data_IF_199708842418
#
_entry.id   IF_199708842418
#
_cell.length_a   1.000
_cell.length_b   1.000
_cell.length_c   1.000
_cell.angle_alpha   90.00
_cell.angle_beta   90.00
_cell.angle_gamma   90.00
#
_symmetry.space_group_name_H-M   'P 1'
#
loop_
_entity.id
_entity.type
_entity.pdbx_description
1 polymer ?
#
# COMPACT_ATOMS: atom_id res chain seq x y z
N UNK A 1 -3.94 32.31 52.77
CA UNK A 1 -3.15 33.36 52.15
C UNK A 1 -1.44 33.00 52.26
N UNK A 2 -0.82 32.77 51.25
CA UNK A 2 0.18 33.17 51.40
C UNK A 2 1.20 32.45 49.68
N UNK A 3 0.55 33.53 49.15
CA UNK A 3 1.81 33.65 48.05
C UNK A 3 2.75 33.12 47.84
N UNK A 4 2.73 32.17 46.17
CA UNK A 4 4.20 31.78 45.63
C UNK A 4 4.23 33.20 44.26
N UNK A 5 4.91 33.65 44.47
CA UNK A 5 5.01 34.40 42.95
C UNK A 5 6.67 33.59 42.20
N UNK A 6 6.83 33.87 41.49
CA UNK A 6 7.43 33.19 40.23
C UNK A 6 7.05 31.74 39.80
N UNK A 7 6.18 31.63 38.78
CA UNK A 7 6.46 31.08 37.61
C UNK A 7 5.91 31.46 35.96
N UNK A 8 5.95 32.34 36.17
CA UNK A 8 5.53 33.75 34.59
C UNK A 8 7.09 33.97 34.03
N UNK A 9 7.54 33.36 33.03
CA UNK A 9 8.42 33.57 31.44
C UNK A 9 8.10 32.43 30.51
N UNK A 10 6.97 31.94 29.96
CA UNK A 10 6.79 32.63 28.68
C UNK A 10 7.98 32.89 28.36
N UNK A 11 8.71 31.68 27.33
CA UNK A 11 9.03 31.58 26.45
C UNK A 11 8.68 30.28 25.75
N UNK A 12 7.91 29.98 25.01
CA UNK A 12 7.10 29.53 24.00
C UNK A 12 8.18 29.31 23.12
N UNK A 13 9.25 28.03 23.39
CA UNK A 13 9.68 28.06 21.88
C UNK A 13 8.94 27.67 21.27
N UNK A 14 8.28 28.38 20.03
CA UNK A 14 6.95 28.17 18.77
C UNK A 14 8.15 27.50 17.90
N UNK A 15 8.27 25.79 18.01
CA UNK A 15 9.16 25.23 16.91
C UNK A 15 8.07 25.50 15.49
N UNK A 16 7.96 26.83 14.82
CA UNK A 16 7.79 26.74 13.35
C UNK A 16 8.76 26.52 12.90
N UNK A 17 8.63 25.06 12.57
CA UNK A 17 9.22 24.46 11.11
C UNK A 17 7.86 23.05 10.70
N UNK A 18 6.90 23.26 11.76
CA UNK A 18 6.12 22.01 10.25
C UNK A 18 5.47 22.69 9.62
N UNK A 19 6.42 23.20 8.41
CA UNK A 19 5.45 23.47 6.76
C UNK A 19 6.80 23.16 5.77
N UNK A 20 6.40 21.76 5.96
CA UNK A 20 6.85 20.64 4.73
C UNK A 20 5.45 19.46 4.57
N UNK A 21 4.45 20.35 3.93
CA UNK A 21 3.43 19.91 3.60
C UNK A 21 3.99 18.93 2.41
N UNK A 22 3.80 17.08 2.96
CA UNK A 22 4.47 16.94 1.70
C UNK A 22 3.68 15.40 1.97
N UNK A 23 2.24 16.01 1.65
CA UNK A 23 1.36 14.94 0.66
C UNK A 23 1.49 14.62 -1.17
N UNK A 24 2.70 15.13 -1.69
CA UNK A 24 3.37 14.68 -2.77
C UNK A 24 3.63 13.00 -2.79
N UNK A 25 4.59 12.77 -2.10
CA UNK A 25 5.54 11.60 -1.88
C UNK A 25 4.59 10.18 -1.96
N UNK A 26 2.97 10.17 -1.04
CA UNK A 26 2.41 9.21 -0.97
C UNK A 26 2.00 8.68 -1.86
N UNK A 27 1.24 10.00 -3.02
CA UNK A 27 0.55 9.32 -4.07
C UNK A 27 1.31 8.86 -5.30
N UNK A 28 2.61 9.87 -5.52
CA UNK A 28 3.97 9.84 -6.57
C UNK A 28 4.02 7.91 -6.26
N UNK A 29 4.46 7.78 -4.30
CA UNK A 29 4.69 5.96 -3.85
C UNK A 29 3.54 5.34 -4.09
N UNK A 30 2.54 5.60 -3.96
CA UNK A 30 1.44 4.81 -4.47
C UNK A 30 1.33 4.08 -5.86
N UNK A 31 1.34 5.52 -7.00
CA UNK A 31 1.06 5.38 -8.57
C UNK A 31 2.74 4.41 -9.22
N UNK A 32 3.62 5.00 -8.83
CA UNK A 32 4.85 4.25 -9.08
C UNK A 32 5.07 2.83 -8.44
N UNK A 33 4.15 2.21 -7.50
CA UNK A 33 4.01 0.92 -6.62
C UNK A 33 2.68 0.23 -7.46
N UNK A 34 1.81 0.82 -8.12
CA UNK A 34 0.86 0.40 -9.04
C UNK A 34 1.28 -0.13 -10.55
N UNK A 35 1.97 0.95 -10.83
CA UNK A 35 3.37 0.16 -11.98
C UNK A 35 4.26 -1.10 -11.65
N UNK A 36 4.47 -1.11 -10.89
CA UNK A 36 5.36 -2.20 -10.37
C UNK A 36 4.02 -3.42 -10.60
N UNK A 37 3.25 -3.65 -9.41
CA UNK A 37 1.94 -4.66 -9.48
C UNK A 37 1.33 -4.91 -10.68
N UNK A 38 0.90 -3.86 -12.11
CA UNK A 38 0.68 -4.17 -12.91
C UNK A 38 1.13 -5.22 -14.30
N UNK A 39 2.45 -4.95 -13.43
CA UNK A 39 3.25 -6.66 -14.75
C UNK A 39 3.12 -7.68 -13.91
N UNK A 40 2.38 -7.58 -12.64
CA UNK A 40 1.38 -9.22 -12.73
C UNK A 40 0.54 -9.15 -13.21
N UNK A 41 -0.33 -8.35 -13.85
CA UNK A 41 -1.72 -8.16 -14.22
C UNK A 41 -0.81 -9.74 -15.92
N UNK A 42 0.02 -9.08 -16.81
CA UNK A 42 0.34 -9.62 -17.59
C UNK A 42 0.85 -11.30 -17.30
N UNK A 43 1.15 -11.31 -15.80
CA UNK A 43 1.34 -12.92 -15.61
C UNK A 43 0.63 -13.70 -15.14
N UNK A 44 -1.29 -13.02 -15.07
CA UNK A 44 -2.42 -13.62 -14.29
C UNK A 44 -3.18 -13.76 -15.81
N UNK A 45 -3.90 -15.13 -15.73
CA UNK A 45 -4.71 -15.15 -16.08
C UNK A 45 -6.24 -14.41 -16.00
N UNK A 46 -6.68 -13.83 -17.11
CA UNK A 46 -7.99 -12.95 -16.91
C UNK A 46 -8.94 -13.16 -15.58
N UNK A 47 -9.19 -14.76 -15.37
CA UNK A 47 -9.79 -15.14 -14.30
C UNK A 47 -8.93 -14.98 -12.46
N UNK A 48 -7.60 -15.21 -13.06
CA UNK A 48 -7.19 -13.98 -11.77
C UNK A 48 -7.39 -13.03 -11.24
N UNK A 49 -6.84 -12.75 -12.93
CA UNK A 49 -7.28 -10.85 -12.16
C UNK A 49 -8.39 -10.21 -11.86
N UNK A 50 -9.48 -11.14 -12.41
CA UNK A 50 -10.98 -10.83 -11.38
C UNK A 50 -11.33 -11.09 -10.03
N UNK A 51 -10.35 -12.02 -9.78
CA UNK A 51 -10.23 -12.12 -8.27
C UNK A 51 -9.97 -10.82 -7.17
N UNK A 52 -8.61 -10.22 -7.90
CA UNK A 52 -7.83 -9.12 -7.82
C UNK A 52 -8.96 -7.82 -7.48
N UNK A 53 -9.31 -7.67 -8.40
CA UNK A 53 -10.60 -6.44 -8.83
C UNK A 53 -11.68 -7.04 -7.96
N UNK A 54 -12.22 -7.94 -7.67
CA UNK A 54 -13.51 -8.47 -6.84
C UNK A 54 -12.90 -7.51 -5.45
N UNK A 55 -11.79 -8.49 -4.70
CA UNK A 55 -11.47 -8.04 -3.87
C UNK A 55 -10.83 -6.67 -3.34
N UNK A 56 -10.73 -5.72 -4.27
CA UNK A 56 -10.52 -4.65 -4.28
C UNK A 56 -11.37 -3.58 -4.04
N UNK A 57 -12.72 -3.97 -5.51
CA UNK A 57 -13.99 -3.35 -4.45
C UNK A 57 -14.90 -3.52 -3.05
N UNK A 58 -14.18 -4.89 -2.59
CA UNK A 58 -15.04 -5.32 -1.55
C UNK A 58 -14.31 -4.61 -0.07
N UNK A 59 -15.57 -4.63 0.55
CA UNK A 59 -15.90 -4.23 2.15
C UNK A 59 -14.49 -5.06 3.08
N UNK A 60 -14.44 -6.24 2.42
CA UNK A 60 -13.67 -7.61 3.28
C UNK A 60 -12.67 -8.25 2.01
N UNK A 61 -12.01 -7.34 2.10
CA UNK A 61 -10.66 -7.85 0.71
C UNK A 61 -10.05 -9.15 1.06
N UNK A 62 -9.70 -9.65 1.94
CA UNK A 62 -8.73 -10.85 2.62
C UNK A 62 -9.86 -11.98 2.40
N UNK A 63 -11.39 -11.94 2.84
CA UNK A 63 -12.13 -13.02 2.83
C UNK A 63 -12.94 -13.43 1.15
N UNK A 64 -13.36 -11.84 0.63
CA UNK A 64 -13.37 -11.84 -0.91
C UNK A 64 -12.50 -12.65 -1.94
N UNK A 65 -11.18 -12.23 -1.49
CA UNK A 65 -10.00 -13.05 -1.72
C UNK A 65 -9.77 -14.51 -1.65
N UNK A 66 -10.09 -14.86 -0.78
CA UNK A 66 -9.83 -16.26 -0.55
C UNK A 66 -11.10 -17.13 -0.90
N UNK A 67 -12.46 -16.52 -1.13
CA UNK A 67 -13.58 -17.04 -1.54
C UNK A 67 -13.61 -17.09 -3.04
N UNK A 68 -13.06 -15.99 -3.92
CA UNK A 68 -12.88 -15.96 -5.52
C UNK A 68 -11.88 -17.27 -5.57
N UNK A 69 -10.56 -16.76 -4.80
CA UNK A 69 -9.62 -18.60 -5.40
C UNK A 69 -9.94 -19.41 -4.78
N UNK A 70 -10.55 -20.10 -4.28
CA UNK A 70 -11.56 -21.18 -4.12
C UNK A 70 -12.50 -21.83 -5.10
N UNK A 71 -12.68 -20.72 -5.55
CA UNK A 71 -13.94 -20.71 -7.24
C UNK A 71 -12.86 -21.30 -8.36
N UNK A 72 -11.60 -20.58 -8.22
CA UNK A 72 -10.41 -20.80 -9.90
C UNK A 72 -10.46 -22.47 -9.75
N UNK A 73 -10.43 -22.74 -10.90
CA UNK A 73 -9.78 -23.81 -11.23
C UNK A 73 -8.51 -24.06 -10.71
N UNK A 74 -8.07 -25.36 -10.34
CA UNK A 74 -6.51 -25.61 -9.33
C UNK A 74 -5.78 -24.64 -10.25
N UNK A 75 -5.38 -25.47 -11.47
CA UNK A 75 -4.74 -25.06 -12.53
C UNK A 75 -4.03 -23.36 -12.20
N UNK A 76 -5.51 -22.73 -12.11
CA UNK A 76 -5.33 -21.33 -12.51
C UNK A 76 -4.95 -20.79 -10.92
N UNK A 77 -5.33 -20.65 -9.89
CA UNK A 77 -5.20 -20.20 -8.75
C UNK A 77 -4.05 -20.83 -8.53
N UNK A 78 -2.87 -22.19 -8.70
CA UNK A 78 -1.39 -22.24 -8.96
C UNK A 78 -1.12 -21.23 -9.79
N UNK A 79 -1.25 -20.36 -10.67
CA UNK A 79 -0.61 -19.74 -11.85
C UNK A 79 -1.05 -18.09 -10.89
N UNK A 80 -2.02 -18.06 -10.30
CA UNK A 80 -2.29 -16.69 -8.95
C UNK A 80 -1.26 -16.63 -7.57
N UNK A 81 -0.98 -17.90 -7.62
CA UNK A 81 -0.14 -18.08 -6.01
C UNK A 81 1.19 -18.01 -6.36
N UNK A 82 1.60 -18.63 -7.60
CA UNK A 82 2.96 -18.30 -8.50
C UNK A 82 3.30 -17.04 -8.83
N UNK A 83 2.79 -16.23 -9.25
CA UNK A 83 2.47 -14.72 -9.48
C UNK A 83 2.45 -13.80 -8.36
N UNK A 84 1.97 -14.10 -7.18
CA UNK A 84 2.23 -13.67 -5.84
C UNK A 84 3.60 -13.59 -5.51
N UNK A 85 4.14 -15.17 -5.00
CA UNK A 85 5.19 -15.41 -4.77
C UNK A 85 6.52 -14.68 -5.88
N UNK A 86 6.09 -14.49 -6.82
CA UNK A 86 7.32 -13.76 -7.86
C UNK A 86 7.83 -12.67 -7.22
N UNK A 87 6.46 -11.80 -6.01
CA UNK A 87 6.33 -10.26 -6.30
C UNK A 87 7.68 -10.22 -4.91
N UNK A 88 7.80 -11.06 -4.02
CA UNK A 88 8.83 -11.58 -2.98
C UNK A 88 10.13 -12.41 -3.41
N UNK A 89 10.49 -13.01 -4.71
CA UNK A 89 11.12 -13.64 -5.20
C UNK A 89 12.65 -12.69 -5.87
N UNK A 90 13.66 -12.72 -5.34
CA UNK A 90 15.20 -12.01 -6.00
C UNK A 90 15.23 -11.94 -7.05
N UNK A 91 15.52 -11.14 -7.50
CA UNK A 91 15.77 -10.87 -9.45
C UNK A 91 14.54 -11.14 -10.14
N UNK A 92 12.69 -10.80 -9.36
CA UNK A 92 12.05 -10.70 -10.39
C UNK A 92 12.01 -9.49 -10.64
N UNK A 93 11.15 -9.00 -11.88
CA UNK A 93 10.84 -7.99 -12.31
C UNK A 93 10.09 -6.94 -11.20
N UNK A 94 8.83 -7.64 -10.89
CA UNK A 94 8.45 -6.80 -9.84
C UNK A 94 9.26 -6.52 -8.37
N UNK A 95 10.00 -7.52 -8.37
CA UNK A 95 10.52 -7.58 -6.85
C UNK A 95 12.22 -6.50 -6.94
N UNK A 96 12.40 -6.05 -8.20
CA UNK A 96 13.44 -4.81 -8.52
C UNK A 96 12.63 -4.04 -8.85
N UNK A 97 11.60 -3.77 -9.62
CA UNK A 97 10.84 -2.26 -9.25
C UNK A 97 10.27 -2.28 -7.69
N UNK A 98 10.07 -3.08 -7.04
CA UNK A 98 9.98 -2.35 -5.67
C UNK A 98 10.91 -2.20 -4.94
N UNK A 99 12.48 -2.81 -5.05
CA UNK A 99 13.55 -2.48 -4.81
C UNK A 99 14.01 -1.11 -5.07
N UNK A 100 13.37 -0.68 -6.18
CA UNK A 100 13.94 0.81 -7.08
C UNK A 100 13.46 1.71 -6.41
N UNK A 101 12.12 1.23 -5.94
CA UNK A 101 11.06 2.51 -5.45
C UNK A 101 11.23 2.98 -4.08
N UNK A 102 12.08 1.49 -3.19
CA UNK A 102 12.28 1.55 -1.81
C UNK A 102 13.40 2.64 -2.08
N UNK A 103 14.69 2.59 -2.70
CA UNK A 103 15.80 2.99 -3.06
C UNK A 103 15.20 4.46 -3.49
N UNK A 104 14.31 5.05 -4.61
CA UNK A 104 13.99 5.74 -4.93
C UNK A 104 13.03 6.77 -3.58
N UNK A 105 12.57 6.32 -2.40
CA UNK A 105 11.71 6.76 -1.95
C UNK A 105 12.26 7.31 -0.49
N UNK A 106 13.35 6.37 -0.10
CA UNK A 106 13.84 6.21 0.86
C UNK A 106 12.66 5.86 1.98
N UNK A 107 11.94 5.06 1.75
CA UNK A 107 10.85 5.16 2.74
C UNK A 107 11.35 4.56 4.62
N UNK A 108 11.27 5.54 5.06
CA UNK A 108 11.59 5.66 6.47
C UNK A 108 10.37 6.16 7.28
N UNK A 109 9.25 5.40 7.53
CA UNK A 109 8.06 6.24 7.75
C UNK A 109 7.89 4.82 9.28
N UNK A 110 7.94 5.14 10.34
CA UNK A 110 7.51 4.38 12.08
C UNK A 110 6.08 4.35 11.70
N UNK A 111 5.19 4.62 10.69
CA UNK A 111 3.72 4.14 10.31
C UNK A 111 3.84 3.63 8.89
N UNK A 112 3.99 2.51 9.11
CA UNK A 112 3.47 1.86 8.10
C UNK A 112 2.03 1.71 7.55
N UNK A 113 0.93 1.90 8.59
CA UNK A 113 -0.69 1.94 8.50
C UNK A 113 -1.20 3.26 8.12
N UNK A 114 -0.51 4.11 8.49
CA UNK A 114 -0.81 5.10 8.10
C UNK A 114 -0.51 5.37 6.82
N UNK A 115 0.50 5.00 6.17
CA UNK A 115 1.24 5.31 5.07
C UNK A 115 0.33 4.12 3.86
N UNK A 116 -0.01 3.15 4.37
CA UNK A 116 -1.09 2.26 3.26
C UNK A 116 -2.38 2.94 3.59
N UNK A 117 -2.84 3.61 4.18
CA UNK A 117 -4.31 3.97 4.29
C UNK A 117 -3.97 5.08 3.78
N UNK A 118 -2.92 5.85 3.34
CA UNK A 118 -2.84 7.46 2.42
C UNK A 118 -2.77 6.70 0.74
N UNK A 119 -2.07 5.53 0.79
CA UNK A 119 -1.90 4.87 -0.06
C UNK A 119 -3.02 4.30 -1.00
N UNK A 120 -3.96 3.92 0.53
CA UNK A 120 -5.21 3.51 -0.23
C UNK A 120 -6.24 4.31 -0.92
N UNK A 121 -6.33 5.24 -0.31
CA UNK A 121 -7.07 6.71 -0.66
C UNK A 121 -6.31 7.43 -2.20
N UNK A 122 -5.29 7.44 -2.40
CA UNK A 122 -4.51 7.75 -3.42
C UNK A 122 -4.85 6.89 -4.52
N UNK A 123 -5.58 5.71 -4.66
CA UNK A 123 -5.75 4.82 -5.62
C UNK A 123 -6.87 4.55 -5.67
N UNK A 124 -7.89 4.71 -4.88
CA UNK A 124 -9.18 4.61 -4.64
C UNK A 124 -9.87 4.84 -5.89
N UNK A 125 -9.73 5.78 -6.95
CA UNK A 125 -10.42 6.13 -7.75
C UNK A 125 -9.60 5.88 -9.29
N UNK A 126 -8.31 5.20 -9.01
CA UNK A 126 -7.28 4.93 -10.32
C UNK A 126 -7.39 3.40 -10.84
N UNK A 127 -8.18 3.55 -12.16
CA UNK A 127 -7.92 2.70 -12.84
C UNK A 127 -6.44 1.86 -13.15
N UNK A 128 -6.68 0.41 -13.20
CA UNK A 128 -5.56 -0.47 -13.69
C UNK A 128 -4.36 -0.47 -11.94
N UNK A 129 -5.38 -0.06 -11.00
CA UNK A 129 -4.23 -0.55 -9.42
C UNK A 129 -5.21 -1.73 -9.11
N UNK A 130 -5.58 -2.21 -9.35
CA UNK A 130 -6.70 -3.43 -8.63
C UNK A 130 -5.91 -4.47 -7.93
N UNK A 131 -4.86 -4.58 -8.92
CA UNK A 131 -4.27 -5.94 -7.98
C UNK A 131 -3.59 -5.01 -6.41
N UNK A 132 -2.94 -4.16 -6.54
CA UNK A 132 -1.94 -3.75 -5.48
C UNK A 132 -3.16 -2.55 -4.36
N UNK A 133 -4.14 -2.46 -4.44
CA UNK A 133 -5.87 -1.99 -3.97
C UNK A 133 -5.84 -2.76 -2.95
N UNK A 134 -5.81 -4.44 -3.91
CA UNK A 134 -6.90 -5.90 -2.83
C UNK A 134 -5.56 -6.21 -1.92
N UNK A 135 -4.03 -6.09 -2.52
CA UNK A 135 -2.99 -6.54 -1.72
C UNK A 135 -2.88 -5.51 -0.73
N UNK A 136 -3.25 -4.24 -0.47
CA UNK A 136 -3.02 -3.59 0.46
C UNK A 136 -4.15 -3.44 1.08
N UNK A 137 -5.21 -3.88 1.06
CA UNK A 137 -6.28 -4.10 1.77
C UNK A 137 -6.37 -5.36 2.39
N UNK A 138 -6.05 -6.27 1.67
CA UNK A 138 -5.33 -7.61 2.66
C UNK A 138 -4.95 -7.48 3.71
N UNK A 139 -3.41 -6.84 3.25
CA UNK A 139 -2.38 -6.61 4.34
C UNK A 139 -3.17 -5.44 5.23
N UNK A 140 -4.24 -4.86 5.70
CA UNK A 140 -4.74 -3.94 6.38
C UNK A 140 -4.68 -4.81 7.75
N UNK A 141 -4.55 -4.46 9.36
CA UNK A 141 -5.16 -4.74 10.55
C UNK A 141 -5.67 -4.47 10.46
N UNK A 142 -7.15 -5.40 10.79
CA UNK A 142 -8.37 -4.66 11.48
C UNK A 142 -8.88 -4.65 12.95
#
# INVERSE_FOLDING_TARGET
MKTNWLFVFFTAAVVIMGCLSGEPKTTDIATDMCGCFNMLKDSLPAEGVQVFEKAAASANAQETFTKEMQQLKPEVALKVNAALMSTAKPGSAINDCIKALDKKYKTNETDQQAMAQKMIDALKDKKGCEIMMALMLMNKKK
#
